data_IF_294861696702
#
_entry.id   IF_294861696702
#
_cell.length_a   1.000
_cell.length_b   1.000
_cell.length_c   1.000
_cell.angle_alpha   90.00
_cell.angle_beta   90.00
_cell.angle_gamma   90.00
#
_symmetry.space_group_name_H-M   'P 1'
#
loop_
_entity.id
_entity.type
_entity.pdbx_description
1 polymer ?
#
# COMPACT_ATOMS: atom_id res chain seq x y z
N UNK A 1 -70.43 -10.44 18.41
CA UNK A 1 -70.12 -11.53 17.86
C UNK A 1 -68.61 -11.07 17.14
N UNK A 2 -67.35 -11.11 18.37
CA UNK A 2 -65.95 -10.78 18.48
C UNK A 2 -65.32 -11.07 16.83
N UNK A 3 -65.67 -11.09 15.94
CA UNK A 3 -64.76 -11.48 14.60
C UNK A 3 -63.81 -10.39 14.46
N UNK A 4 -64.09 -9.38 14.52
CA UNK A 4 -63.15 -8.20 14.36
C UNK A 4 -61.91 -8.07 15.45
N UNK A 5 -61.92 -8.53 16.25
CA UNK A 5 -60.65 -8.44 17.39
C UNK A 5 -60.23 -9.91 17.32
N UNK A 6 -60.66 -10.61 16.89
CA UNK A 6 -59.84 -12.19 16.35
C UNK A 6 -59.07 -12.22 15.27
N UNK A 7 -59.46 -11.36 14.04
CA UNK A 7 -58.90 -11.42 12.83
C UNK A 7 -57.69 -9.71 12.92
N UNK A 8 -57.38 -9.23 13.75
CA UNK A 8 -56.45 -8.41 14.37
C UNK A 8 -55.78 -8.75 15.07
N UNK A 9 -55.99 -9.94 15.85
CA UNK A 9 -54.92 -10.59 16.87
C UNK A 9 -54.16 -11.33 16.06
N UNK A 10 -54.75 -11.73 14.73
CA UNK A 10 -54.12 -12.91 13.99
C UNK A 10 -53.29 -12.10 12.78
N UNK A 11 -53.35 -11.31 12.36
CA UNK A 11 -52.48 -9.97 11.71
C UNK A 11 -51.75 -9.69 12.68
N UNK A 12 -52.09 -9.29 13.51
CA UNK A 12 -50.56 -8.94 14.86
C UNK A 12 -49.86 -10.11 15.26
N UNK A 13 -50.19 -11.38 15.18
CA UNK A 13 -49.76 -12.50 15.79
C UNK A 13 -48.38 -12.60 14.02
N UNK A 14 -49.19 -12.94 12.89
CA UNK A 14 -48.49 -12.94 11.98
C UNK A 14 -47.18 -12.04 11.82
N UNK A 15 -48.09 -10.66 11.90
CA UNK A 15 -46.88 -9.22 11.97
C UNK A 15 -45.58 -9.29 12.92
N UNK A 16 -45.81 -10.29 14.15
CA UNK A 16 -44.81 -10.53 14.71
C UNK A 16 -43.46 -11.40 14.45
N UNK A 17 -44.17 -12.57 13.90
CA UNK A 17 -43.31 -13.72 13.58
C UNK A 17 -43.00 -13.52 12.40
N UNK A 18 -43.17 -12.39 11.31
CA UNK A 18 -42.58 -11.84 10.54
C UNK A 18 -41.54 -11.12 10.69
N UNK A 19 -41.79 -9.68 11.80
CA UNK A 19 -40.70 -9.20 12.30
C UNK A 19 -39.40 -10.10 12.81
N UNK A 20 -39.97 -11.15 13.71
CA UNK A 20 -38.69 -12.29 14.35
C UNK A 20 -37.67 -12.62 13.22
N UNK A 21 -38.56 -12.74 12.39
CA UNK A 21 -38.01 -14.08 11.20
C UNK A 21 -36.73 -13.00 10.38
N UNK A 22 -37.35 -11.56 10.17
CA UNK A 22 -36.52 -10.63 9.22
C UNK A 22 -35.23 -9.83 10.49
N UNK A 23 -35.66 -9.97 11.99
CA UNK A 23 -34.73 -9.81 12.60
C UNK A 23 -33.08 -10.91 12.40
N UNK A 24 -34.08 -12.04 12.93
CA UNK A 24 -33.19 -13.01 12.17
C UNK A 24 -32.59 -13.26 11.44
N UNK A 25 -32.85 -13.05 10.36
CA UNK A 25 -32.13 -12.63 9.01
C UNK A 25 -30.96 -11.84 9.04
N UNK A 26 -31.51 -10.38 9.16
CA UNK A 26 -30.24 -9.53 9.21
C UNK A 26 -29.58 -9.61 10.27
N UNK A 27 -29.51 -10.29 11.49
CA UNK A 27 -28.76 -10.89 12.70
C UNK A 27 -27.55 -11.93 11.49
N UNK A 28 -27.76 -12.80 11.15
CA UNK A 28 -26.96 -13.72 10.14
C UNK A 28 -26.33 -13.22 8.94
N UNK A 29 -26.96 -11.99 8.49
CA UNK A 29 -26.07 -11.18 7.47
C UNK A 29 -24.89 -10.79 7.73
N UNK A 30 -25.42 -9.73 8.88
CA UNK A 30 -24.84 -8.96 9.70
C UNK A 30 -23.37 -10.05 10.65
N UNK A 31 -23.34 -10.79 10.99
CA UNK A 31 -22.33 -12.29 11.50
C UNK A 31 -21.34 -12.68 10.29
N UNK A 32 -21.87 -12.60 9.39
CA UNK A 32 -21.37 -12.70 7.83
C UNK A 32 -20.52 -11.80 7.22
N UNK A 33 -21.10 -10.68 7.34
CA UNK A 33 -20.17 -9.32 7.13
C UNK A 33 -19.01 -9.66 8.28
N UNK A 34 -19.44 -9.77 9.47
CA UNK A 34 -18.33 -9.53 10.38
C UNK A 34 -17.35 -10.73 10.16
N UNK A 35 -17.29 -11.78 9.82
CA UNK A 35 -16.58 -12.56 9.59
C UNK A 35 -15.78 -12.21 8.13
N UNK A 36 -16.22 -12.14 7.11
CA UNK A 36 -15.69 -10.84 5.86
C UNK A 36 -14.60 -10.26 6.47
N UNK A 37 -15.33 -8.86 7.18
CA UNK A 37 -14.34 -8.08 7.86
C UNK A 37 -13.00 -8.80 8.60
N UNK A 38 -12.96 -9.77 9.29
CA UNK A 38 -12.15 -10.47 10.25
C UNK A 38 -11.40 -10.86 9.13
N UNK A 39 -11.05 -11.57 8.09
CA UNK A 39 -10.66 -12.13 7.11
C UNK A 39 -10.55 -10.92 6.48
N UNK A 40 -10.48 -9.99 6.14
CA UNK A 40 -9.95 -8.80 5.14
C UNK A 40 -8.98 -8.40 5.91
N UNK A 41 -9.18 -8.25 7.26
CA UNK A 41 -8.02 -7.74 8.02
C UNK A 41 -7.24 -8.45 8.15
N UNK A 42 -7.23 -10.09 8.44
CA UNK A 42 -6.19 -11.08 8.63
C UNK A 42 -5.05 -11.51 7.28
N UNK A 43 -5.89 -10.71 6.12
CA UNK A 43 -5.37 -10.74 4.62
C UNK A 43 -4.37 -9.38 4.11
N UNK A 44 -4.74 -8.46 5.00
CA UNK A 44 -4.41 -6.80 5.28
C UNK A 44 -2.65 -6.98 5.97
N UNK A 45 -2.94 -7.94 7.02
CA UNK A 45 -1.90 -8.06 7.89
C UNK A 45 -0.74 -8.79 7.36
N UNK A 46 -1.16 -9.89 6.83
CA UNK A 46 -0.39 -10.81 5.38
C UNK A 46 0.52 -10.11 4.38
N UNK A 47 -0.57 -9.24 4.06
CA UNK A 47 0.03 -8.13 2.83
C UNK A 47 1.02 -6.81 3.28
N UNK A 48 1.16 -6.61 4.55
CA UNK A 48 1.59 -5.82 5.21
C UNK A 48 3.20 -6.37 5.84
N UNK A 49 2.92 -7.83 6.01
CA UNK A 49 4.43 -8.57 6.04
C UNK A 49 4.73 -8.90 4.58
N UNK A 50 4.24 -9.41 4.12
CA UNK A 50 4.76 -9.70 2.77
C UNK A 50 5.67 -8.50 1.76
N UNK A 51 4.65 -7.86 2.02
CA UNK A 51 5.51 -6.31 1.58
C UNK A 51 6.78 -5.82 2.41
N UNK A 52 6.84 -5.88 3.20
CA UNK A 52 7.55 -5.75 4.06
C UNK A 52 9.12 -6.61 3.88
N UNK A 53 8.89 -7.97 3.54
CA UNK A 53 9.80 -8.68 3.69
C UNK A 53 10.13 -8.44 2.00
N UNK A 54 9.48 -8.43 1.02
CA UNK A 54 10.17 -8.31 -0.57
C UNK A 54 10.57 -6.94 -0.49
N UNK A 55 10.37 -5.75 0.03
CA UNK A 55 10.96 -4.48 0.33
C UNK A 55 12.14 -4.73 0.50
N UNK A 56 12.71 -5.43 2.43
CA UNK A 56 13.60 -5.59 2.68
C UNK A 56 14.59 -6.17 1.76
N UNK A 57 14.15 -7.38 0.80
CA UNK A 57 14.92 -8.04 0.17
C UNK A 57 15.33 -7.02 -1.16
N UNK A 58 14.32 -6.74 -1.71
CA UNK A 58 14.84 -5.33 -3.03
C UNK A 58 15.43 -4.69 -2.66
N UNK A 59 15.66 -3.66 -1.43
CA UNK A 59 16.85 -2.68 -0.66
C UNK A 59 17.97 -3.11 -0.82
N UNK A 60 17.66 -4.40 -0.06
CA UNK A 60 19.30 -4.84 0.74
C UNK A 60 19.89 -5.63 0.35
N UNK A 61 19.50 -6.19 -0.88
CA UNK A 61 20.13 -7.11 -1.78
C UNK A 61 20.40 -6.42 -3.09
N UNK A 62 19.19 -6.53 -3.97
CA UNK A 62 19.01 -6.25 -5.47
C UNK A 62 19.53 -4.57 -5.71
N UNK A 63 19.06 -3.59 -5.15
CA UNK A 63 19.35 -1.88 -5.05
C UNK A 63 20.61 -1.78 -4.36
N UNK A 64 21.20 -2.49 -3.34
CA UNK A 64 22.60 -2.81 -2.67
C UNK A 64 23.65 -2.92 -3.87
N UNK A 65 23.54 -4.27 -3.80
CA UNK A 65 24.69 -4.89 -5.01
C UNK A 65 24.73 -3.91 -6.55
N UNK A 66 23.87 -3.01 -6.99
CA UNK A 66 23.74 -2.73 -7.95
C UNK A 66 24.58 -1.23 -8.05
N UNK A 67 24.15 -0.50 -6.70
CA UNK A 67 24.68 0.37 -6.17
C UNK A 67 26.49 0.05 -5.50
N UNK A 68 26.67 -0.94 -5.36
CA UNK A 68 27.74 -1.22 -4.96
C UNK A 68 28.69 -1.37 -6.38
N UNK A 69 28.37 -2.26 -7.00
CA UNK A 69 28.50 -2.89 -8.78
C UNK A 69 28.81 -1.16 -9.14
N UNK A 70 28.14 -0.20 -9.22
CA UNK A 70 28.24 1.19 -9.55
C UNK A 70 29.84 1.60 -9.08
N UNK A 71 29.43 1.61 -7.46
CA UNK A 71 30.59 2.07 -6.86
C UNK A 71 31.97 1.21 -7.12
N UNK A 72 32.31 0.04 -7.73
CA UNK A 72 33.38 -0.48 -8.16
C UNK A 72 33.68 -0.14 -9.98
N UNK A 73 32.67 0.36 -10.51
CA UNK A 73 33.05 0.76 -11.79
C UNK A 73 33.65 1.86 -11.84
N UNK A 74 33.73 2.88 -10.54
CA UNK A 74 34.28 3.99 -10.61
C UNK A 74 35.93 4.14 -10.46
N UNK A 75 35.99 2.80 -9.82
CA UNK A 75 37.39 2.59 -9.71
C UNK A 75 38.26 1.28 -10.82
N UNK A 76 36.97 1.74 -11.81
CA UNK A 76 37.29 0.67 -13.26
C UNK A 76 37.14 -0.52 -13.05
N UNK A 77 36.20 -1.24 -11.94
CA UNK A 77 36.05 -2.40 -12.78
C UNK A 77 34.16 -2.55 -13.44
N UNK A 78 34.59 -3.42 -14.48
CA UNK A 78 33.40 -2.94 -15.54
C UNK A 78 32.22 -3.87 -14.81
N UNK A 79 30.97 -2.88 -15.37
CA UNK A 79 29.86 -3.30 -14.97
C UNK A 79 29.10 -3.77 -16.23
N UNK A 80 28.89 -4.67 -16.76
CA UNK A 80 28.16 -5.15 -17.61
C UNK A 80 26.91 -5.62 -17.29
N UNK A 81 26.33 -4.69 -18.19
CA UNK A 81 24.41 -5.27 -17.73
C UNK A 81 23.77 -4.25 -16.92
N UNK A 82 24.60 -2.79 -16.58
CA UNK A 82 24.30 -1.96 -15.85
C UNK A 82 22.42 -1.47 -15.74
N UNK A 83 22.44 -1.40 -17.01
CA UNK A 83 21.12 -1.04 -17.78
C UNK A 83 19.85 -1.93 -17.38
N UNK A 84 20.27 -2.86 -18.11
CA UNK A 84 19.38 -4.49 -17.56
C UNK A 84 19.00 -4.42 -16.14
N UNK A 85 19.58 -4.44 -15.23
CA UNK A 85 20.10 -4.99 -13.83
C UNK A 85 18.70 -3.58 -13.36
N UNK A 86 18.84 -2.27 -13.75
CA UNK A 86 18.50 -1.50 -13.00
C UNK A 86 16.77 -1.29 -13.71
N UNK A 87 17.07 -2.16 -14.96
CA UNK A 87 15.46 -2.21 -15.84
C UNK A 87 14.33 -2.94 -14.70
N UNK A 88 15.52 -4.07 -14.43
CA UNK A 88 14.90 -5.22 -13.94
C UNK A 88 14.66 -4.62 -12.34
N UNK A 89 15.09 -4.14 -11.37
CA UNK A 89 14.98 -3.41 -10.50
C UNK A 89 13.80 -2.46 -10.61
N UNK A 90 13.84 -1.83 -11.23
CA UNK A 90 12.69 -0.68 -11.73
C UNK A 90 11.21 -1.21 -11.85
N UNK A 91 11.23 -2.95 -12.18
CA UNK A 91 9.96 -3.48 -12.13
C UNK A 91 9.23 -3.76 -11.37
N UNK A 92 10.41 -4.45 -10.47
CA UNK A 92 10.17 -4.70 -8.92
C UNK A 92 9.45 -3.46 -7.97
N UNK A 93 10.23 -2.50 -7.78
CA UNK A 93 9.71 -1.03 -7.35
C UNK A 93 8.65 -1.08 -7.96
N UNK A 94 7.95 -0.99 -8.81
CA UNK A 94 7.01 -0.16 -9.63
C UNK A 94 5.84 -1.58 -9.39
N UNK A 95 5.70 -2.97 -9.34
CA UNK A 95 4.87 -3.64 -8.89
C UNK A 95 4.96 -3.45 -7.57
N UNK A 96 5.85 -3.31 -6.37
CA UNK A 96 5.86 -3.45 -5.16
C UNK A 96 4.99 -1.93 -4.53
N UNK A 97 5.24 -0.92 -5.32
CA UNK A 97 4.43 0.12 -5.21
C UNK A 97 2.90 0.45 -5.19
N UNK A 98 2.84 0.08 -6.59
CA UNK A 98 1.44 -0.59 -6.77
C UNK A 98 0.42 -1.55 -5.99
N UNK A 99 1.22 -2.76 -5.35
CA UNK A 99 0.47 -3.92 -4.56
C UNK A 99 0.32 -2.75 -3.18
N UNK A 100 1.67 -2.12 -2.66
CA UNK A 100 1.44 -1.85 -1.16
C UNK A 100 0.60 -0.56 -1.56
N UNK A 101 0.16 0.38 -2.58
CA UNK A 101 -0.84 1.63 -2.11
C UNK A 101 -2.18 0.54 -2.81
N UNK A 102 -2.50 -0.54 -3.62
CA UNK A 102 -3.55 -1.27 -3.42
C UNK A 102 -4.10 -1.83 -1.78
N UNK A 103 -3.16 -2.12 -1.26
CA UNK A 103 -3.56 -2.84 -0.20
C UNK A 103 -3.90 -1.46 0.96
N UNK A 104 -3.13 -0.47 0.94
CA UNK A 104 -3.60 0.71 1.27
C UNK A 104 -4.26 1.34 1.86
N UNK A 105 -4.86 1.36 -0.18
CA UNK A 105 -6.60 2.01 -0.39
C UNK A 105 -7.44 1.03 -0.10
N UNK A 106 -7.45 -0.27 0.05
CA UNK A 106 -8.52 -1.23 0.82
C UNK A 106 -8.08 -1.12 2.11
N UNK A 107 -7.26 -0.59 3.01
CA UNK A 107 -7.49 -0.22 4.26
C UNK A 107 -8.02 0.85 4.44
N UNK A 108 -7.76 2.13 4.10
CA UNK A 108 -9.08 2.98 3.94
C UNK A 108 -9.92 2.52 3.64
N UNK A 109 -10.62 2.05 2.90
CA UNK A 109 -12.13 1.57 2.53
C UNK A 109 -12.76 1.01 3.49
N UNK A 110 -12.10 -0.01 4.31
CA UNK A 110 -12.63 -0.54 5.40
C UNK A 110 -12.62 -0.15 6.67
N UNK A 111 -11.53 0.75 6.65
CA UNK A 111 -11.81 1.77 7.81
C UNK A 111 -13.11 2.50 7.86
N UNK A 112 -13.09 3.17 6.46
CA UNK A 112 -14.89 4.20 6.23
C UNK A 112 -15.89 3.37 6.26
N UNK A 113 -16.32 2.00 5.75
CA UNK A 113 -16.76 1.01 6.09
C UNK A 113 -17.36 1.08 7.29
N UNK A 114 -16.16 0.70 8.68
CA UNK A 114 -16.51 0.47 10.23
C UNK A 114 -17.39 1.95 10.45
N UNK A 115 -16.62 3.01 9.93
CA UNK A 115 -16.78 4.57 10.51
C UNK A 115 -18.16 4.85 10.49
N UNK A 116 -18.98 4.01 9.18
CA UNK A 116 -20.26 3.96 9.10
C UNK A 116 -21.42 3.05 8.71
N UNK A 117 -21.09 1.93 9.70
CA UNK A 117 -21.71 0.90 10.03
C UNK A 117 -21.94 1.09 11.47
N UNK A 118 -23.17 -0.28 12.14
CA UNK A 118 -23.49 -0.04 13.40
C UNK A 118 -22.61 -0.46 14.53
N UNK A 119 -22.42 0.69 15.28
CA UNK A 119 -21.15 0.95 16.42
C UNK A 119 -21.49 -0.44 17.60
N UNK A 120 -20.86 -1.65 17.31
CA UNK A 120 -21.11 -2.72 17.83
C UNK A 120 -19.55 -3.16 18.61
N UNK A 121 -19.75 -3.55 19.89
CA UNK A 121 -18.85 -4.07 21.13
C UNK A 121 -17.76 -4.81 19.28
N UNK A 122 -16.26 -4.23 19.57
CA UNK A 122 -15.37 -4.48 19.37
C UNK A 122 -14.87 -4.06 18.03
N UNK A 123 -15.52 -2.88 17.24
CA UNK A 123 -15.05 -2.31 16.54
C UNK A 123 -14.03 -1.01 17.19
N UNK A 124 -13.59 -1.02 18.53
CA UNK A 124 -12.25 -0.76 18.94
C UNK A 124 -11.23 -1.24 18.25
N UNK A 125 -11.22 -2.31 18.95
CA UNK A 125 -10.39 -3.39 18.46
C UNK A 125 -9.69 -3.44 17.38
N UNK A 126 -10.70 -3.37 16.12
CA UNK A 126 -10.97 -3.80 14.70
C UNK A 126 -9.95 -2.32 14.32
N UNK A 127 -10.49 -1.44 14.72
CA UNK A 127 -10.27 0.16 14.20
C UNK A 127 -8.29 -0.08 14.91
N UNK A 128 -8.33 0.19 16.01
CA UNK A 128 -6.92 0.03 16.19
C UNK A 128 -5.97 -1.05 14.94
N UNK A 129 -6.36 -2.25 15.14
CA UNK A 129 -5.52 -2.58 14.20
C UNK A 129 -5.76 -2.39 12.71
N UNK A 130 -6.07 -1.88 12.03
CA UNK A 130 -6.64 -1.55 10.91
C UNK A 130 -5.65 -0.15 10.65
N UNK A 131 -5.70 0.61 11.82
CA UNK A 131 -5.04 1.87 11.75
C UNK A 131 -3.43 1.76 12.08
N UNK A 132 -2.72 0.44 12.93
CA UNK A 132 -1.50 -0.46 12.57
C UNK A 132 -1.26 -0.25 10.99
N UNK A 133 -2.07 -1.12 10.74
CA UNK A 133 -2.27 -1.78 9.04
C UNK A 133 -1.65 -0.31 8.29
N UNK A 134 -2.19 0.14 8.15
CA UNK A 134 -2.20 1.50 7.40
C UNK A 134 -0.78 2.28 7.64
N UNK A 135 -1.01 2.20 8.59
CA UNK A 135 0.34 3.13 9.04
C UNK A 135 1.62 2.40 8.60
N UNK A 136 1.82 1.22 9.01
CA UNK A 136 2.97 0.43 8.60
C UNK A 136 2.95 0.52 6.60
N UNK A 137 1.97 0.04 6.14
CA UNK A 137 1.88 0.21 4.46
C UNK A 137 2.63 1.88 4.29
N UNK A 138 2.21 2.84 5.26
CA UNK A 138 2.18 4.25 4.94
C UNK A 138 4.04 4.39 4.68
N UNK A 139 4.07 3.41 5.84
CA UNK A 139 5.96 3.93 6.46
C UNK A 139 6.47 2.84 5.46
N UNK A 140 5.81 1.90 4.98
CA UNK A 140 6.68 1.21 3.41
C UNK A 140 6.56 1.91 2.33
N UNK A 141 5.63 2.63 1.86
CA UNK A 141 5.89 3.66 0.83
C UNK A 141 6.43 4.62 1.29
N UNK A 142 6.53 5.30 2.16
CA UNK A 142 7.23 6.26 2.08
C UNK A 142 8.88 6.00 1.95
N UNK A 143 9.15 5.20 2.58
CA UNK A 143 10.71 4.20 2.48
C UNK A 143 10.99 3.82 1.03
N UNK A 144 9.66 3.15 0.31
CA UNK A 144 10.21 2.55 -1.35
C UNK A 144 10.34 3.98 -2.23
N UNK A 145 9.55 4.99 -1.56
CA UNK A 145 9.68 6.38 -2.60
C UNK A 145 11.20 6.66 -2.33
N UNK A 146 11.70 6.94 -0.83
CA UNK A 146 12.90 7.41 -0.49
C UNK A 146 14.16 6.93 -1.65
N UNK A 147 13.87 5.12 -0.91
CA UNK A 147 14.83 4.17 -1.57
C UNK A 147 14.72 4.33 -3.48
N UNK A 148 13.85 4.69 -4.26
CA UNK A 148 13.76 4.53 -5.56
C UNK A 148 14.33 5.81 -6.36
N UNK A 149 14.34 6.81 -5.16
CA UNK A 149 14.96 7.65 -6.14
C UNK A 149 16.72 7.55 -5.57
N UNK A 150 17.54 7.36 -7.04
CA UNK A 150 18.76 6.82 -7.42
C UNK A 150 19.28 7.80 -8.34
N UNK A 151 20.74 7.82 -8.23
CA UNK A 151 21.87 8.49 -9.08
C UNK A 151 22.32 7.35 -10.08
N UNK A 152 21.59 7.17 -11.52
CA UNK A 152 21.65 6.29 -12.58
C UNK A 152 23.49 5.76 -13.30
N UNK A 153 23.31 7.72 -13.33
CA UNK A 153 24.92 7.79 -13.76
C UNK A 153 25.53 8.52 -12.66
N UNK A 154 27.03 8.49 -11.96
CA UNK A 154 27.56 8.91 -11.23
C UNK A 154 28.10 9.72 -12.17
N UNK A 155 28.57 11.67 -12.12
CA UNK A 155 29.79 11.93 -12.43
C UNK A 155 31.00 11.22 -11.78
N UNK A 156 32.00 11.61 -12.82
CA UNK A 156 33.42 11.39 -12.44
C UNK A 156 33.78 11.32 -10.95
N UNK A 157 34.75 10.66 -10.31
CA UNK A 157 35.45 10.71 -9.24
C UNK A 157 36.09 11.92 -9.15
N UNK A 158 36.69 12.38 -9.57
CA UNK A 158 37.68 13.69 -9.81
C UNK A 158 37.24 14.49 -10.98
N UNK A 159 36.79 15.96 -10.31
CA UNK A 159 36.32 16.89 -11.46
C UNK A 159 36.96 17.79 -11.23
N UNK A 160 37.17 18.76 -12.34
CA UNK A 160 38.15 19.74 -12.76
C UNK A 160 37.43 20.98 -12.84
N UNK A 161 37.79 21.60 -12.04
CA UNK A 161 36.95 23.54 -12.04
C UNK A 161 36.60 23.85 -13.54
N UNK A 162 35.25 24.00 -13.82
CA UNK A 162 34.93 24.47 -14.90
C UNK A 162 34.74 23.65 -15.98
N UNK A 163 34.77 22.48 -15.78
CA UNK A 163 34.74 21.46 -16.73
C UNK A 163 33.47 20.85 -16.87
N UNK A 164 32.76 20.41 -17.66
CA UNK A 164 30.96 19.91 -17.81
C UNK A 164 31.22 18.74 -17.57
N UNK A 165 30.47 18.13 -16.43
CA UNK A 165 30.03 16.52 -15.95
C UNK A 165 28.61 16.70 -16.42
N UNK A 166 28.43 15.08 -16.44
CA UNK A 166 26.97 14.60 -16.40
C UNK A 166 26.63 13.83 -15.41
N UNK A 167 25.52 13.58 -14.50
CA UNK A 167 25.04 13.04 -14.15
C UNK A 167 23.80 12.79 -13.92
N UNK A 168 23.68 11.37 -13.73
CA UNK A 168 21.67 11.10 -14.04
C UNK A 168 20.76 10.38 -12.68
N UNK A 169 19.42 11.47 -12.53
CA UNK A 169 19.30 10.13 -11.52
C UNK A 169 17.96 10.11 -11.71
N UNK A 170 17.47 8.82 -11.29
CA UNK A 170 16.36 8.12 -12.06
C UNK A 170 15.64 7.69 -10.66
N UNK A 171 13.83 7.98 -10.68
CA UNK A 171 12.98 7.33 -9.79
C UNK A 171 12.41 6.20 -10.52
N UNK A 172 12.78 5.43 -9.57
CA UNK A 172 12.40 3.59 -10.06
C UNK A 172 10.91 3.37 -9.95
N UNK A 173 10.02 4.28 -9.37
CA UNK A 173 8.46 3.98 -9.07
C UNK A 173 7.79 4.87 -10.82
N UNK A 174 8.92 5.18 -11.60
CA UNK A 174 8.38 6.10 -12.35
C UNK A 174 7.41 6.72 -12.87
N UNK A 175 6.42 5.70 -13.01
CA UNK A 175 4.99 6.38 -12.85
C UNK A 175 3.48 5.43 -12.36
N UNK A 176 4.21 5.10 -11.35
CA UNK A 176 3.12 4.55 -10.11
C UNK A 176 2.56 5.47 -9.26
N UNK A 177 1.33 5.19 -8.65
CA UNK A 177 0.77 5.50 -7.79
C UNK A 177 0.06 7.37 -8.06
N UNK A 178 -0.01 7.55 -9.71
CA UNK A 178 -0.33 8.64 -9.66
C UNK A 178 0.85 9.97 -10.11
N UNK A 179 2.31 9.74 -9.73
CA UNK A 179 2.75 11.01 -9.47
C UNK A 179 3.26 11.23 -10.68
N UNK A 180 3.41 10.52 -11.97
CA UNK A 180 3.80 10.65 -13.33
C UNK A 180 3.34 12.58 -13.93
N UNK A 181 1.97 12.55 -13.50
CA UNK A 181 0.80 13.91 -13.72
C UNK A 181 1.72 15.33 -12.85
N UNK A 182 2.45 14.80 -11.47
CA UNK A 182 3.14 15.74 -10.75
C UNK A 182 4.79 15.92 -11.30
N UNK A 183 5.21 14.71 -11.06
CA UNK A 183 6.53 14.75 -11.99
C UNK A 183 6.80 15.73 -13.09
N UNK A 184 5.90 16.18 -13.53
CA UNK A 184 6.24 16.96 -15.15
C UNK A 184 6.50 18.56 -14.27
N UNK A 185 6.05 18.66 -12.99
CA UNK A 185 6.25 19.63 -12.45
C UNK A 185 7.48 19.92 -11.35
N UNK A 186 7.76 18.87 -11.82
CA UNK A 186 8.79 18.75 -10.50
C UNK A 186 10.61 19.20 -11.00
N UNK A 187 11.28 19.98 -10.06
CA UNK A 187 12.97 19.91 -10.38
C UNK A 187 13.63 19.09 -9.84
N UNK A 188 14.42 19.06 -10.09
CA UNK A 188 15.87 18.23 -9.41
C UNK A 188 16.86 19.36 -9.17
N UNK A 189 16.99 19.58 -8.08
CA UNK A 189 18.23 20.95 -8.10
C UNK A 189 19.20 19.82 -7.08
N UNK A 190 20.68 19.99 -7.74
CA UNK A 190 22.01 19.56 -7.62
C UNK A 190 22.63 20.26 -7.17
N UNK A 191 23.65 20.32 -5.69
CA UNK A 191 24.62 20.78 -5.09
C UNK A 191 25.59 20.27 -5.00
N UNK A 192 26.80 20.42 -4.90
CA UNK A 192 27.98 19.71 -4.55
C UNK A 192 28.46 20.68 -3.11
N UNK A 193 28.19 19.80 -2.11
CA UNK A 193 28.68 20.42 -0.39
C UNK A 193 30.65 19.39 -0.16
N UNK A 194 30.71 20.22 0.28
CA UNK A 194 32.10 20.20 1.19
C UNK A 194 32.31 20.38 2.59
#
# INVERSE_FOLDING_TARGET
>A
MNWSNCYRDDKLSQARISVSDMQKRASQLYNALMEKRCNLTQKLNEGVHNVALLQNELISDYLYDWKNRQKLQQVGVPFKERDRMIDEIQTEFEMLAEQNWQLRTYTCWQMDLLRRGPQISGHVAQTANLNSILDNLTKLLCMLVSQSFIVATQPEPVLKTQHKFLAEVRLLIGDKLGIKQHLVNTNVTVRIIA
#
